data_IF_891408825251
#
_entry.id   IF_891408825251
#
_cell.length_a   1.000
_cell.length_b   1.000
_cell.length_c   1.000
_cell.angle_alpha   90.00
_cell.angle_beta   90.00
_cell.angle_gamma   90.00
#
_symmetry.space_group_name_H-M   'P 1'
#
loop_
_entity.id
_entity.type
_entity.pdbx_description
1 polymer ?
#
# COMPACT_ATOMS: atom_id res chain seq x y z
N UNK A 1 -12.83 11.45 -16.84
CA UNK A 1 -13.95 9.56 -16.46
C UNK A 1 -12.78 9.64 -14.84
N UNK A 2 -13.54 9.29 -13.65
CA UNK A 2 -12.99 8.69 -12.58
C UNK A 2 -12.67 7.24 -12.42
N UNK A 3 -11.77 6.44 -12.23
CA UNK A 3 -11.99 4.84 -11.71
C UNK A 3 -12.14 4.98 -10.09
N UNK A 4 -12.57 4.78 -9.52
CA UNK A 4 -12.39 4.08 -7.88
C UNK A 4 -11.49 2.51 -8.51
N UNK A 5 -10.30 2.18 -7.65
CA UNK A 5 -9.61 1.15 -7.32
C UNK A 5 -9.60 1.03 -5.83
N UNK A 6 -10.40 -0.39 -5.02
CA UNK A 6 -10.23 -0.52 -4.11
C UNK A 6 -9.29 -2.02 -3.57
N UNK A 7 -8.09 -1.73 -2.64
CA UNK A 7 -7.61 -2.40 -2.18
C UNK A 7 -8.55 -3.79 -1.38
N UNK A 8 -8.72 -4.81 -1.58
CA UNK A 8 -9.77 -5.44 -1.28
C UNK A 8 -9.36 -6.27 0.07
N UNK A 9 -7.83 -6.55 -0.01
CA UNK A 9 -7.75 -7.45 1.28
C UNK A 9 -7.31 -6.18 2.28
N UNK A 10 -6.84 -4.88 2.59
CA UNK A 10 -6.80 -4.01 3.17
C UNK A 10 -7.93 -3.63 3.70
N UNK A 11 -9.00 -3.68 3.18
CA UNK A 11 -10.29 -3.01 3.53
C UNK A 11 -10.92 -3.81 4.27
N UNK A 12 -11.44 -5.51 3.85
CA UNK A 12 -11.46 -6.48 4.23
C UNK A 12 -10.62 -6.60 5.98
N UNK A 13 -9.72 -6.50 6.18
CA UNK A 13 -9.08 -6.54 7.33
C UNK A 13 -9.54 -5.21 7.84
N UNK A 14 -9.41 -4.32 7.59
CA UNK A 14 -9.46 -2.62 8.64
C UNK A 14 -10.92 -3.34 9.23
N UNK A 15 -12.01 -3.65 8.36
CA UNK A 15 -13.36 -4.56 9.04
C UNK A 15 -13.32 -5.05 9.96
N UNK A 16 -12.62 -6.22 9.30
CA UNK A 16 -12.46 -7.21 10.22
C UNK A 16 -12.00 -7.09 12.07
N UNK A 17 -10.84 -6.39 12.05
CA UNK A 17 -10.28 -5.44 13.54
C UNK A 17 -10.86 -4.53 13.93
N UNK A 18 -12.16 -3.82 12.96
CA UNK A 18 -12.49 -2.71 13.05
C UNK A 18 -13.99 -2.79 14.02
N UNK A 19 -14.35 -4.06 13.51
CA UNK A 19 -16.11 -4.06 13.72
C UNK A 19 -16.03 -5.66 14.82
N UNK A 20 -17.19 -5.10 15.72
CA UNK A 20 -17.22 -6.41 16.50
C UNK A 20 -18.20 -7.47 15.71
N UNK A 21 -17.26 -8.85 16.28
CA UNK A 21 -17.80 -9.76 15.56
C UNK A 21 -19.14 -10.13 15.33
N UNK A 22 -19.90 -10.31 13.96
CA UNK A 22 -21.02 -10.85 13.57
C UNK A 22 -21.24 -12.07 12.85
N UNK A 23 -22.22 -12.76 13.18
CA UNK A 23 -22.19 -14.28 12.29
C UNK A 23 -23.77 -14.17 12.33
N UNK A 24 -23.91 -15.21 10.90
CA UNK A 24 -25.42 -15.98 10.82
C UNK A 24 -25.07 -16.96 12.28
N UNK A 25 -26.66 -17.05 12.17
CA UNK A 25 -27.23 -18.46 12.97
C UNK A 25 -26.23 -19.45 13.45
N UNK A 26 -25.93 -19.83 11.57
CA UNK A 26 -25.33 -21.16 11.15
C UNK A 26 -23.71 -21.07 11.70
N UNK A 27 -22.86 -19.85 12.27
CA UNK A 27 -21.63 -19.62 12.78
C UNK A 27 -20.55 -18.92 11.54
N UNK A 28 -21.47 -18.86 10.49
CA UNK A 28 -20.87 -17.88 9.43
C UNK A 28 -20.15 -16.70 10.23
N UNK A 29 -19.23 -16.16 10.29
CA UNK A 29 -18.84 -14.75 10.34
C UNK A 29 -18.91 -13.59 9.32
N UNK A 30 -19.52 -12.56 9.35
CA UNK A 30 -19.84 -11.13 8.19
C UNK A 30 -19.67 -10.35 8.77
N UNK A 31 -18.64 -9.55 9.85
CA UNK A 31 -18.28 -8.49 10.50
C UNK A 31 -17.70 -7.94 9.21
N UNK A 32 -16.81 -8.80 8.62
CA UNK A 32 -15.76 -8.08 7.82
C UNK A 32 -16.22 -7.96 6.75
N UNK A 33 -17.27 -8.56 5.96
CA UNK A 33 -17.87 -8.23 4.78
C UNK A 33 -18.76 -7.56 5.03
N UNK A 34 -19.39 -7.21 6.21
CA UNK A 34 -20.69 -6.03 6.65
C UNK A 34 -20.02 -4.65 6.60
N UNK A 35 -18.54 -4.59 7.13
CA UNK A 35 -17.99 -3.12 7.04
C UNK A 35 -17.07 -2.85 5.87
N UNK A 36 -17.02 -4.00 4.92
CA UNK A 36 -16.04 -3.55 3.93
C UNK A 36 -17.40 -2.84 2.70
N UNK A 37 -18.59 -3.47 2.88
CA UNK A 37 -19.60 -2.77 2.29
C UNK A 37 -20.11 -1.61 2.88
N UNK A 38 -20.48 -1.68 3.77
CA UNK A 38 -20.66 -0.38 4.30
C UNK A 38 -19.74 0.72 4.12
N UNK A 39 -18.31 0.28 3.87
CA UNK A 39 -16.79 1.18 3.90
C UNK A 39 -17.36 1.89 2.40
N UNK A 40 -17.22 0.90 1.27
CA UNK A 40 -18.03 0.93 -0.04
C UNK A 40 -19.01 2.07 -0.69
N UNK A 41 -19.75 1.64 0.54
CA UNK A 41 -21.34 2.19 -0.52
C UNK A 41 -20.80 3.71 0.45
N UNK A 42 -20.66 4.05 0.98
CA UNK A 42 -20.01 5.85 1.42
C UNK A 42 -19.03 6.33 0.54
N UNK A 43 -18.39 5.41 0.23
CA UNK A 43 -16.95 5.45 -0.95
C UNK A 43 -17.75 6.18 -2.63
N UNK A 44 -18.59 5.08 -2.50
CA UNK A 44 -19.36 5.37 -3.84
C UNK A 44 -20.39 6.96 -3.77
N UNK A 45 -20.94 6.82 -2.85
CA UNK A 45 -21.91 8.14 -2.43
C UNK A 45 -20.79 9.61 -2.42
N UNK A 46 -19.93 9.35 -1.87
CA UNK A 46 -18.59 10.47 -1.80
C UNK A 46 -17.65 10.85 -3.12
N UNK A 47 -17.72 9.55 -3.80
CA UNK A 47 -16.39 9.73 -4.90
C UNK A 47 -17.50 10.03 -6.08
N UNK A 48 -18.43 8.93 -6.43
CA UNK A 48 -19.46 9.30 -7.49
C UNK A 48 -18.58 8.72 -9.01
N UNK A 49 -17.59 7.57 -8.61
CA UNK A 49 -16.83 7.08 -9.61
C UNK A 49 -17.68 6.40 -10.85
N UNK A 50 -17.20 7.03 -12.25
CA UNK A 50 -17.82 6.53 -13.12
C UNK A 50 -17.65 4.99 -13.36
N UNK A 51 -16.54 4.30 -12.91
CA UNK A 51 -15.61 2.89 -13.21
C UNK A 51 -15.29 2.32 -11.37
N UNK A 52 -15.42 1.39 -11.27
CA UNK A 52 -15.18 0.69 -10.00
C UNK A 52 -14.30 -0.49 -10.33
N UNK A 53 -13.26 -0.76 -9.64
CA UNK A 53 -12.94 -2.65 -9.00
C UNK A 53 -12.50 -3.05 -7.93
N UNK A 54 -12.43 -4.03 -7.50
CA UNK A 54 -11.33 -4.03 -6.60
C UNK A 54 -10.31 -4.78 -6.40
N UNK A 55 -9.19 -5.13 -5.80
CA UNK A 55 -8.04 -6.01 -6.22
C UNK A 55 -7.99 -7.01 -4.77
N UNK A 56 -7.29 -8.08 -5.21
CA UNK A 56 -6.81 -8.89 -4.10
C UNK A 56 -5.46 -9.67 -4.67
N UNK A 57 -4.94 -10.25 -3.12
CA UNK A 57 -3.40 -10.72 -3.14
C UNK A 57 -3.93 -12.47 -3.12
N UNK A 58 -3.35 -12.84 -4.26
CA UNK A 58 -3.34 -14.61 -4.08
C UNK A 58 -2.80 -14.94 -3.13
N UNK A 59 -2.66 -16.31 -2.88
CA UNK A 59 -1.78 -17.17 -1.43
C UNK A 59 -0.62 -18.03 -2.50
N UNK A 60 -0.66 -17.96 -3.53
CA UNK A 60 0.43 -18.03 -4.41
C UNK A 60 1.94 -17.02 -3.93
N UNK A 61 2.82 -17.72 -3.43
CA UNK A 61 4.05 -16.87 -3.37
C UNK A 61 4.57 -15.62 -4.56
N UNK A 62 4.46 -14.40 -4.46
CA UNK A 62 4.66 -13.29 -4.96
C UNK A 62 6.10 -13.86 -6.03
N UNK A 63 6.44 -12.84 -7.23
CA UNK A 63 7.96 -12.74 -7.26
C UNK A 63 8.83 -12.06 -6.36
N UNK A 64 8.28 -11.43 -5.22
CA UNK A 64 9.26 -10.71 -4.25
C UNK A 64 9.69 -11.85 -3.08
N UNK A 65 8.67 -12.72 -2.80
CA UNK A 65 8.73 -14.41 -2.14
C UNK A 65 9.61 -14.78 -2.90
N UNK A 66 10.20 -15.39 -4.04
CA UNK A 66 10.57 -15.92 -5.11
C UNK A 66 12.26 -15.30 -4.85
N UNK A 67 12.45 -14.13 -5.22
CA UNK A 67 13.61 -13.25 -4.63
C UNK A 67 14.09 -13.40 -3.34
N UNK A 68 13.59 -12.76 -2.56
CA UNK A 68 14.02 -12.93 -0.61
C UNK A 68 12.86 -13.78 -0.32
N UNK A 69 13.74 -14.51 0.66
CA UNK A 69 12.74 -15.64 1.21
C UNK A 69 11.59 -14.98 2.78
N UNK A 70 13.01 -14.21 3.04
CA UNK A 70 12.59 -13.09 4.27
C UNK A 70 11.81 -12.37 4.08
N UNK A 71 11.31 -12.07 3.20
CA UNK A 71 10.21 -10.78 2.68
C UNK A 71 8.94 -10.83 3.20
N UNK A 72 8.07 -10.60 3.97
CA UNK A 72 6.97 -10.70 4.90
C UNK A 72 6.86 -11.72 5.70
N UNK A 73 7.60 -12.51 5.72
CA UNK A 73 8.59 -13.93 6.39
C UNK A 73 7.43 -14.13 7.97
N UNK A 74 7.69 -12.69 8.49
CA UNK A 74 7.00 -12.44 10.06
C UNK A 74 5.54 -12.31 9.81
N UNK A 75 4.90 -12.24 8.65
CA UNK A 75 2.72 -11.97 8.60
C UNK A 75 2.61 -13.37 9.34
N UNK A 76 1.84 -13.09 10.17
CA UNK A 76 0.99 -13.97 10.83
C UNK A 76 -0.04 -14.56 9.72
N UNK A 77 -0.45 -15.75 9.47
CA UNK A 77 -1.03 -16.29 8.65
C UNK A 77 -2.97 -15.33 8.54
N UNK A 78 -3.50 -15.10 8.13
CA UNK A 78 -5.01 -14.76 8.02
C UNK A 78 -5.84 -15.50 9.11
N UNK A 79 -6.62 -14.97 9.89
CA UNK A 79 -7.36 -15.51 11.30
C UNK A 79 -8.85 -16.30 10.15
N UNK A 80 -8.64 -18.09 11.01
CA UNK A 80 -9.89 -18.63 10.20
C UNK A 80 -11.18 -17.99 9.90
N UNK A 81 -11.60 -16.95 10.60
CA UNK A 81 -12.91 -16.12 10.65
C UNK A 81 -12.94 -15.34 9.71
N UNK A 82 -11.70 -14.76 9.40
CA UNK A 82 -11.22 -13.67 8.14
C UNK A 82 -11.18 -14.23 6.87
N UNK A 83 -10.62 -15.83 7.18
CA UNK A 83 -10.26 -16.28 6.06
C UNK A 83 -11.39 -16.71 5.17
N UNK A 84 -12.89 -17.40 5.47
CA UNK A 84 -14.12 -17.58 5.43
C UNK A 84 -14.93 -16.76 5.11
N UNK A 85 -14.73 -15.14 5.25
CA UNK A 85 -15.20 -13.74 4.68
C UNK A 85 -14.85 -13.71 3.29
N UNK A 86 -14.15 -13.92 3.14
CA UNK A 86 -12.93 -13.38 1.45
C UNK A 86 -13.94 -14.21 0.63
N UNK A 87 -13.97 -15.24 0.25
CA UNK A 87 -14.98 -15.76 -0.69
C UNK A 87 -16.64 -15.27 -0.76
N UNK A 88 -16.80 -15.09 0.06
CA UNK A 88 -18.33 -14.58 0.64
C UNK A 88 -18.42 -13.29 -0.01
N UNK A 89 -17.04 -12.31 0.13
CA UNK A 89 -17.02 -11.29 -0.01
C UNK A 89 -17.26 -10.82 -1.59
N UNK A 90 -16.15 -11.98 -2.35
CA UNK A 90 -16.31 -12.19 -3.61
C UNK A 90 -17.39 -12.30 -3.92
N UNK A 91 -18.27 -13.02 -3.25
CA UNK A 91 -19.25 -13.34 -4.31
C UNK A 91 -20.29 -12.44 -4.04
N UNK A 92 -20.42 -11.66 -3.26
CA UNK A 92 -21.27 -9.85 -2.89
C UNK A 92 -20.68 -8.98 -4.14
N UNK A 93 -19.04 -8.56 -4.26
CA UNK A 93 -18.91 -7.96 -5.28
C UNK A 93 -19.29 -8.46 -6.44
N UNK A 94 -19.22 -9.99 -6.76
CA UNK A 94 -19.76 -10.27 -8.13
C UNK A 94 -21.20 -9.95 -8.58
N UNK A 95 -21.96 -10.21 -7.40
CA UNK A 95 -23.27 -9.96 -7.45
C UNK A 95 -23.92 -8.73 -7.93
N UNK A 96 -22.84 -7.59 -6.78
CA UNK A 96 -22.82 -6.21 -7.33
C UNK A 96 -22.49 -5.72 -8.54
N UNK A 97 -22.13 -6.74 -9.29
CA UNK A 97 -21.04 -6.56 -11.01
C UNK A 97 -20.25 -5.95 -10.97
N UNK A 98 -19.51 -5.73 -9.58
CA UNK A 98 -17.82 -5.19 -9.69
C UNK A 98 -16.99 -6.10 -9.85
N UNK A 99 -15.87 -5.50 -10.93
CA UNK A 99 -15.13 -6.46 -10.85
C UNK A 99 -13.98 -6.33 -10.10
N UNK A 100 -13.41 -7.92 -9.82
CA UNK A 100 -12.07 -8.21 -8.76
C UNK A 100 -11.14 -9.14 -9.71
N UNK A 101 -9.81 -8.21 -9.56
CA UNK A 101 -9.33 -8.88 -10.05
C UNK A 101 -7.42 -9.02 -9.25
N UNK A 102 -7.08 -10.13 -9.56
CA UNK A 102 -6.15 -10.90 -8.85
C UNK A 102 -5.50 -11.92 -9.93
N UNK A 103 -3.84 -11.92 -9.39
CA UNK A 103 -2.92 -12.43 -10.86
C UNK A 103 -1.79 -13.31 -9.99
N UNK A 104 -1.75 -14.08 -10.13
CA UNK A 104 -0.43 -15.08 -9.35
C UNK A 104 0.65 -14.69 -10.01
N UNK A 105 1.65 -14.62 -8.90
CA UNK A 105 2.90 -13.86 -8.69
C UNK A 105 3.06 -12.41 -8.30
N UNK A 106 1.98 -11.69 -8.09
CA UNK A 106 1.96 -10.60 -8.03
C UNK A 106 1.49 -10.11 -6.63
N UNK A 107 1.06 -8.94 -6.06
CA UNK A 107 0.34 -8.65 -4.98
C UNK A 107 -0.54 -7.41 -5.72
N UNK A 108 -1.77 -7.36 -4.95
CA UNK A 108 -2.69 -6.70 -4.91
C UNK A 108 -2.35 -5.23 -5.28
N UNK A 109 -1.31 -4.71 -4.74
CA UNK A 109 -0.69 -3.18 -4.50
C UNK A 109 -0.01 -3.22 -6.22
N UNK A 110 0.68 -4.10 -6.91
CA UNK A 110 1.02 -4.20 -8.19
C UNK A 110 -0.09 -4.05 -9.32
N UNK A 111 -1.21 -4.59 -8.97
CA UNK A 111 -2.61 -4.57 -9.65
C UNK A 111 -2.90 -2.99 -9.73
N UNK A 112 -2.87 -2.32 -8.61
CA UNK A 112 -3.52 -1.00 -8.12
C UNK A 112 -2.61 -0.69 -8.96
N UNK A 113 -1.17 -0.22 -8.71
CA UNK A 113 -0.30 0.30 -9.64
C UNK A 113 -0.42 0.37 -10.92
N UNK A 114 -0.43 -0.82 -11.21
CA UNK A 114 -0.52 -0.86 -12.76
C UNK A 114 -1.83 -0.65 -13.32
N UNK A 115 -3.31 -0.49 -13.02
CA UNK A 115 -4.28 0.07 -13.04
C UNK A 115 -4.54 1.68 -13.02
N UNK A 116 -3.89 2.31 -12.08
CA UNK A 116 -3.68 3.62 -11.99
C UNK A 116 -2.60 4.22 -12.83
N UNK A 117 -1.72 3.68 -13.26
CA UNK A 117 -0.99 4.35 -14.36
C UNK A 117 -1.74 3.74 -15.88
N UNK A 118 -2.79 3.06 -16.01
CA UNK A 118 -3.29 2.91 -17.21
C UNK A 118 -4.36 3.77 -17.01
N UNK A 119 -4.94 4.16 -16.30
CA UNK A 119 -5.92 5.21 -15.54
C UNK A 119 -5.20 6.71 -16.13
N UNK A 120 -3.86 6.86 -15.71
CA UNK A 120 -3.39 8.12 -16.19
C UNK A 120 -2.74 8.17 -17.52
N UNK A 121 -2.37 7.11 -18.49
CA UNK A 121 -2.28 6.99 -19.42
C UNK A 121 -3.32 7.59 -20.59
N UNK A 122 -4.63 6.81 -20.17
CA UNK A 122 -5.70 7.14 -20.84
C UNK A 122 -6.57 8.36 -20.17
N UNK A 123 -5.67 9.51 -19.69
CA UNK A 123 -6.28 10.73 -19.30
C UNK A 123 -6.95 10.61 -18.18
N UNK A 124 -7.34 9.17 -17.43
CA UNK A 124 -8.57 9.61 -16.41
C UNK A 124 -8.03 9.65 -15.21
N UNK A 125 -8.77 10.11 -13.90
CA UNK A 125 -8.46 10.15 -12.90
C UNK A 125 -8.92 8.89 -11.82
N UNK A 126 -7.98 8.60 -11.16
CA UNK A 126 -7.83 7.68 -10.24
C UNK A 126 -7.38 7.44 -8.81
N UNK A 127 -9.25 6.87 -7.88
CA UNK A 127 -9.07 6.69 -6.83
C UNK A 127 -8.53 5.86 -6.15
N UNK A 128 -6.85 5.65 -5.38
CA UNK A 128 -6.90 4.45 -4.67
C UNK A 128 -7.24 4.89 -3.19
N UNK A 129 -8.15 3.10 -3.21
CA UNK A 129 -8.44 3.25 -1.98
C UNK A 129 -8.04 1.96 -0.97
N UNK A 130 -7.68 2.59 -0.39
CA UNK A 130 -6.39 1.13 0.82
C UNK A 130 -6.19 2.19 2.22
N UNK A 131 -6.05 1.46 2.99
CA UNK A 131 -5.22 1.59 4.44
C UNK A 131 -4.16 1.28 4.48
N UNK A 132 -3.12 0.87 3.44
CA UNK A 132 -1.72 0.83 3.39
C UNK A 132 -0.90 2.07 2.65
N UNK A 133 -0.09 2.63 3.35
CA UNK A 133 0.59 4.05 3.25
C UNK A 133 1.47 3.04 2.16
N UNK A 134 1.85 2.47 1.83
CA UNK A 134 2.83 2.14 0.47
C UNK A 134 2.37 2.52 -0.78
N UNK A 135 1.13 2.40 -1.14
CA UNK A 135 0.34 2.90 -2.09
C UNK A 135 0.09 4.96 -2.46
N UNK A 136 0.76 5.16 -1.19
CA UNK A 136 1.19 6.60 -1.27
C UNK A 136 1.99 6.87 -2.87
N UNK A 137 3.06 6.21 -3.07
CA UNK A 137 4.38 6.26 -3.83
C UNK A 137 3.52 6.36 -5.08
N UNK A 138 2.43 6.17 -5.44
CA UNK A 138 1.39 6.21 -6.66
C UNK A 138 0.37 7.65 -7.09
N UNK A 139 0.70 7.87 -5.55
CA UNK A 139 0.44 9.36 -5.95
C UNK A 139 0.60 10.42 -6.68
N UNK A 140 -0.13 11.06 -8.04
CA UNK A 140 0.35 12.18 -9.01
C UNK A 140 -0.77 12.83 -8.96
N UNK A 141 -0.59 13.73 -10.03
CA UNK A 141 -1.48 15.05 -10.52
C UNK A 141 -3.46 14.09 -10.95
N UNK A 142 -3.16 12.79 -10.81
CA UNK A 142 -4.14 12.28 -11.62
C UNK A 142 -4.74 11.21 -10.65
N UNK A 143 -3.48 10.87 -9.98
CA UNK A 143 -4.24 9.41 -8.87
C UNK A 143 -3.73 10.46 -7.55
N UNK A 144 -5.23 9.55 -6.62
CA UNK A 144 -4.69 9.92 -5.44
C UNK A 144 -5.45 8.77 -4.57
N UNK A 145 -4.76 8.64 -3.27
CA UNK A 145 -5.19 8.18 -2.45
C UNK A 145 -5.61 8.22 -1.35
N UNK A 146 -6.92 7.34 -0.98
CA UNK A 146 -8.21 7.33 0.35
C UNK A 146 -8.02 6.43 1.09
N UNK A 147 -6.51 7.21 1.66
CA UNK A 147 -6.43 6.31 3.38
C UNK A 147 -7.63 5.75 4.41
N UNK A 148 -8.09 4.96 4.03
CA UNK A 148 -9.20 4.42 5.10
C UNK A 148 -8.46 3.74 6.40
N UNK A 149 -8.94 4.41 7.83
CA UNK A 149 -8.38 3.87 9.57
C UNK A 149 -9.59 3.59 9.59
N UNK A 150 -9.73 2.41 10.49
CA UNK A 150 -11.12 2.51 11.45
C UNK A 150 -10.27 2.02 12.58
N UNK A 151 -11.00 2.68 13.48
CA UNK A 151 -10.79 2.45 14.90
C UNK A 151 -12.45 2.57 15.76
N UNK A 152 -12.14 1.23 16.83
CA UNK A 152 -13.39 1.80 17.37
C UNK A 152 -15.21 1.54 17.25
N UNK A 153 -14.44 0.73 15.57
CA UNK A 153 -15.77 0.80 14.96
C UNK A 153 -16.32 2.06 13.88
N UNK A 154 -15.30 2.82 14.05
CA UNK A 154 -15.62 4.36 13.54
C UNK A 154 -14.54 4.02 12.28
N UNK A 155 -14.72 4.26 10.80
CA UNK A 155 -14.27 4.71 9.91
C UNK A 155 -13.94 5.93 9.21
N UNK A 156 -12.56 6.39 9.16
CA UNK A 156 -12.25 7.77 8.68
C UNK A 156 -11.67 7.53 7.47
N UNK A 157 -11.63 8.54 6.56
CA UNK A 157 -10.64 8.76 5.05
C UNK A 157 -9.67 9.68 4.95
N UNK A 158 -8.68 9.85 4.35
CA UNK A 158 -7.73 10.79 4.55
C UNK A 158 -7.23 11.31 3.29
N UNK A 159 -7.68 11.90 2.57
CA UNK A 159 -6.94 12.38 1.11
C UNK A 159 -5.62 12.26 0.78
N UNK A 160 -4.94 12.20 0.36
CA UNK A 160 -3.73 12.34 -0.12
C UNK A 160 -3.72 12.37 -1.44
N UNK A 161 -3.10 14.04 -1.42
CA UNK A 161 -2.94 13.99 -3.11
C UNK A 161 -1.42 14.88 -3.07
N UNK A 162 -0.88 15.05 -4.28
CA UNK A 162 0.25 15.59 -4.32
C UNK A 162 0.92 16.70 -3.48
N UNK A 163 -0.24 17.36 -2.82
CA UNK A 163 -0.39 18.79 -2.76
C UNK A 163 -0.11 18.03 -0.61
N UNK A 164 -1.09 17.54 -0.87
CA UNK A 164 -1.09 17.25 0.83
C UNK A 164 -0.71 15.76 1.40
N UNK A 165 0.29 15.60 0.64
CA UNK A 165 1.80 14.86 0.50
C UNK A 165 2.77 15.46 1.36
N UNK A 166 3.15 16.49 -0.08
CA UNK A 166 4.34 17.46 0.01
C UNK A 166 3.80 18.31 1.85
N UNK A 167 3.06 18.72 1.69
CA UNK A 167 2.66 18.94 3.45
C UNK A 167 3.01 18.43 4.33
N UNK A 168 2.96 16.62 4.29
CA UNK A 168 2.76 16.06 5.51
C UNK A 168 4.38 15.58 5.28
N UNK A 169 5.07 15.47 3.93
CA UNK A 169 6.32 14.49 4.07
C UNK A 169 7.32 15.98 4.04
N UNK A 170 7.20 16.28 3.06
CA UNK A 170 8.03 17.32 2.66
C UNK A 170 9.16 17.18 1.47
N UNK A 171 8.58 16.21 0.74
CA UNK A 171 8.82 15.56 -0.14
C UNK A 171 8.08 14.86 -1.29
N UNK A 172 8.42 14.25 -3.00
CA UNK A 172 7.39 14.13 -4.02
C UNK A 172 6.97 12.44 -3.31
N UNK A 173 5.37 12.23 -3.86
CA UNK A 173 5.41 10.81 -3.45
C UNK A 173 6.01 9.78 -3.81
N UNK A 174 6.54 9.91 -4.88
CA UNK A 174 7.63 8.76 -5.56
C UNK A 174 8.48 8.21 -4.72
N UNK A 175 8.96 9.40 -3.64
CA UNK A 175 10.02 8.83 -2.54
C UNK A 175 10.01 8.50 -1.36
N UNK A 176 8.27 7.99 -1.25
CA UNK A 176 8.01 6.96 -0.37
C UNK A 176 9.05 5.77 -0.32
N UNK A 177 9.58 5.45 -1.78
CA UNK A 177 9.80 4.40 -1.90
C UNK A 177 11.43 4.28 -1.85
N UNK A 178 12.15 5.49 -1.56
CA UNK A 178 13.56 5.77 -1.32
C UNK A 178 13.51 6.00 0.64
N UNK A 179 12.44 6.93 1.11
CA UNK A 179 12.08 6.51 2.64
C UNK A 179 12.29 4.98 3.03
N UNK A 180 11.76 4.21 2.45
CA UNK A 180 11.60 2.56 2.79
C UNK A 180 12.56 1.85 2.85
N UNK A 181 13.51 2.55 1.37
CA UNK A 181 14.59 1.72 1.36
C UNK A 181 15.63 2.22 2.28
N UNK A 182 15.47 3.29 2.95
CA UNK A 182 16.84 3.87 3.36
C UNK A 182 16.13 3.08 5.26
N UNK A 183 14.65 3.34 5.48
CA UNK A 183 14.89 3.23 6.77
C UNK A 183 14.19 1.47 7.25
N UNK A 184 13.96 0.87 6.00
CA UNK A 184 13.37 -0.46 6.03
C UNK A 184 11.73 -0.66 6.40
N UNK A 185 11.01 -1.96 7.00
CA UNK A 185 9.76 -1.85 6.72
C UNK A 185 9.37 -3.34 7.50
N UNK A 186 9.66 -2.87 9.09
CA UNK A 186 9.20 -3.82 10.13
C UNK A 186 8.07 -5.12 9.67
N UNK A 187 7.02 -4.41 9.04
CA UNK A 187 5.68 -5.14 8.59
C UNK A 187 6.33 -6.06 7.36
N UNK A 188 6.43 -5.64 6.87
CA UNK A 188 7.17 -6.19 5.25
C UNK A 188 8.35 -7.02 5.45
N UNK A 189 8.88 -6.74 6.67
CA UNK A 189 10.52 -7.32 6.72
C UNK A 189 11.15 -7.06 5.33
N UNK A 190 11.33 -5.27 5.46
CA UNK A 190 11.92 -4.83 4.62
C UNK A 190 13.49 -4.62 5.05
N UNK A 191 14.56 -4.25 5.26
CA UNK A 191 16.08 -4.20 6.08
C UNK A 191 16.00 -3.16 6.30
N UNK A 192 16.52 -2.06 4.88
CA UNK A 192 16.36 -0.83 5.55
C UNK A 192 18.04 -0.65 5.26
N UNK A 193 18.91 0.55 5.51
CA UNK A 193 19.89 0.64 5.90
C UNK A 193 20.21 0.08 7.60
N UNK A 194 20.85 -0.82 7.92
CA UNK A 194 20.92 -0.76 9.75
C UNK A 194 21.27 0.23 10.12
N UNK A 195 20.22 0.68 11.48
CA UNK A 195 20.48 2.06 12.28
C UNK A 195 20.39 3.34 11.30
N UNK A 196 19.86 3.15 9.95
CA UNK A 196 19.10 4.25 9.77
C UNK A 196 17.36 4.09 10.31
N UNK A 197 16.90 5.25 11.10
CA UNK A 197 15.29 5.42 11.60
C UNK A 197 15.18 6.39 10.99
N UNK A 198 13.45 6.18 10.71
CA UNK A 198 12.23 6.77 10.39
C UNK A 198 13.24 8.66 10.12
N UNK A 199 13.62 9.17 11.70
CA UNK A 199 14.08 10.73 11.22
C UNK A 199 15.04 11.16 10.85
N UNK A 200 15.78 10.16 10.41
CA UNK A 200 17.25 9.97 9.67
C UNK A 200 17.13 9.83 8.27
N UNK A 201 16.48 9.23 7.84
CA UNK A 201 15.91 8.77 6.80
C UNK A 201 15.03 9.63 5.92
N UNK A 202 14.09 10.12 6.50
CA UNK A 202 12.80 11.23 6.43
C UNK A 202 14.01 12.57 5.93
N UNK A 203 15.07 13.40 6.76
CA UNK A 203 15.88 13.80 6.33
C UNK A 203 16.44 13.98 5.15
N UNK A 204 17.17 13.18 5.43
CA UNK A 204 17.84 12.54 4.06
C UNK A 204 17.17 12.40 2.43
N UNK A 205 16.08 11.89 2.70
CA UNK A 205 15.20 12.01 1.25
C UNK A 205 14.53 13.69 1.13
N UNK A 206 14.22 14.24 2.33
CA UNK A 206 14.01 15.51 2.38
C UNK A 206 14.93 16.84 1.54
N UNK A 207 16.21 16.19 1.77
CA UNK A 207 17.54 17.12 1.46
C UNK A 207 18.45 16.77 0.40
N UNK A 208 17.94 15.17 -0.28
CA UNK A 208 18.77 14.88 -1.50
C UNK A 208 17.72 13.78 -2.35
N UNK A 209 16.36 14.04 -2.47
CA UNK A 209 15.21 13.65 -3.24
C UNK A 209 15.45 11.73 -3.05
N UNK A 210 15.84 11.53 -4.14
CA UNK A 210 16.21 9.69 -4.39
C UNK A 210 17.79 9.01 -3.60
N UNK A 211 17.55 8.09 -3.61
CA UNK A 211 19.01 7.15 -3.06
C UNK A 211 19.62 7.43 -4.02
N UNK A 212 19.71 7.33 -5.59
CA UNK A 212 20.75 7.48 -6.33
C UNK A 212 21.33 8.70 -5.64
N UNK A 213 20.76 9.63 -6.06
CA UNK A 213 21.43 11.22 -5.57
C UNK A 213 22.43 11.01 -4.15
N UNK A 214 21.70 10.40 -3.04
CA UNK A 214 22.48 10.38 -2.03
C UNK A 214 23.38 9.62 -2.09
N UNK A 215 23.55 8.48 -2.57
CA UNK A 215 24.79 7.92 -2.62
C UNK A 215 25.57 7.89 -3.42
N UNK A 216 25.23 9.25 -4.89
CA UNK A 216 26.66 9.35 -5.51
C UNK A 216 27.10 11.21 -4.66
N UNK A 217 26.38 11.48 -3.71
CA UNK A 217 27.03 12.59 -3.11
C UNK A 217 27.55 12.05 -1.86
N UNK A 218 27.39 10.67 -1.39
CA UNK A 218 27.98 10.45 0.02
C UNK A 218 29.02 10.90 0.59
N UNK A 219 30.18 11.07 0.40
CA UNK A 219 31.66 11.57 0.84
C UNK A 219 31.14 13.01 1.03
N UNK A 220 30.53 13.93 0.71
CA UNK A 220 29.79 15.37 0.96
C UNK A 220 28.85 15.35 1.25
N UNK A 221 27.73 14.43 1.97
CA UNK A 221 26.67 14.68 2.98
C UNK A 221 26.88 15.54 3.95
N UNK A 222 25.92 16.92 4.67
CA UNK A 222 26.07 16.92 5.67
C UNK A 222 24.65 16.17 6.59
N UNK A 223 26.05 15.35 7.13
CA UNK A 223 25.40 13.80 8.08
C UNK A 223 26.49 13.86 8.91
N UNK A 224 26.05 13.40 10.26
CA UNK A 224 27.08 13.08 10.84
C UNK A 224 28.07 11.60 10.64
N UNK A 225 29.27 11.39 10.83
CA UNK A 225 30.46 10.81 10.00
C UNK A 225 29.19 9.47 10.50
N UNK A 226 28.98 8.75 11.95
CA UNK A 226 28.29 7.50 12.01
C UNK A 226 27.03 6.87 11.30
N UNK A 227 26.33 7.86 10.72
CA UNK A 227 25.50 8.00 9.32
C UNK A 227 26.05 7.74 8.31
N UNK A 228 27.20 8.83 7.76
CA UNK A 228 27.42 8.34 6.64
C UNK A 228 28.10 6.94 6.45
N UNK A 229 28.99 6.76 7.50
CA UNK A 229 29.44 4.96 7.61
C UNK A 229 28.38 4.31 7.64
N UNK A 230 27.12 3.99 8.04
CA UNK A 230 25.87 3.51 7.81
C UNK A 230 25.36 3.35 6.51
N UNK A 231 25.36 4.24 5.81
CA UNK A 231 24.89 4.63 4.65
C UNK A 231 26.12 3.65 3.33
N UNK A 232 27.20 3.58 3.91
CA UNK A 232 28.56 3.30 3.08
C UNK A 232 28.44 2.06 2.96
N UNK A 233 28.21 1.05 4.74
CA UNK A 233 27.99 -0.05 4.84
C UNK A 233 26.97 -0.77 4.37
N UNK A 234 25.81 -0.20 4.46
CA UNK A 234 24.37 -0.57 3.91
C UNK A 234 23.83 0.15 2.57
N UNK A 235 24.81 0.36 1.73
CA UNK A 235 24.26 0.10 0.28
C UNK A 235 23.51 -0.25 -0.46
N UNK A 236 24.64 -1.57 -0.33
CA UNK A 236 23.59 -3.03 -1.09
C UNK A 236 22.09 -3.39 -0.68
N UNK A 237 21.67 -3.49 0.55
CA UNK A 237 20.45 -3.29 1.45
C UNK A 237 19.86 -2.45 1.22
N UNK A 238 19.89 -0.95 1.15
CA UNK A 238 19.13 0.19 0.75
C UNK A 238 18.87 -0.07 -0.87
N UNK A 239 19.64 -0.86 -1.28
CA UNK A 239 19.06 -1.34 -3.24
C UNK A 239 18.31 -1.92 -3.22
N UNK A 240 18.41 -3.35 -2.43
CA UNK A 240 17.60 -4.43 -1.93
C UNK A 240 16.21 -4.02 -1.38
N UNK A 241 16.35 -3.03 -0.61
CA UNK A 241 15.08 -2.19 -0.06
C UNK A 241 14.43 -1.85 -0.95
N UNK A 242 14.90 -0.79 -1.93
CA UNK A 242 14.38 -0.07 -2.73
C UNK A 242 13.89 -1.10 -3.63
N UNK A 243 14.06 -2.04 -3.96
CA UNK A 243 13.57 -3.05 -5.05
C UNK A 243 12.06 -3.78 -4.08
N UNK A 244 12.24 -3.85 -3.30
CA UNK A 244 10.87 -4.56 -2.28
C UNK A 244 10.04 -3.90 -1.99
N UNK A 245 10.05 -2.60 -2.15
CA UNK A 245 9.75 -1.35 -1.46
C UNK A 245 8.87 -1.01 -2.41
N UNK A 246 9.07 -1.09 -3.52
CA UNK A 246 8.43 -0.72 -5.13
C UNK A 246 7.43 -1.20 -5.68
N UNK A 247 5.90 -0.98 -5.68
CA UNK A 247 4.98 -1.25 -6.72
C UNK A 247 5.42 -1.09 -8.28
N UNK A 248 5.14 -2.46 -8.53
CA UNK A 248 5.44 -2.52 -10.22
C UNK A 248 3.98 -1.91 -10.49
N UNK A 249 3.75 -1.38 -11.84
CA UNK A 249 3.21 -0.74 -12.52
C UNK A 249 2.75 -1.24 -13.93
N UNK A 250 3.13 -2.09 -13.98
CA UNK A 250 3.12 -2.98 -15.60
C UNK A 250 3.01 -4.42 -15.90
N UNK A 251 2.17 -4.70 -14.76
CA UNK A 251 1.50 -6.11 -14.47
C UNK A 251 1.15 -6.67 -15.82
N UNK A 252 1.47 -7.81 -16.32
CA UNK A 252 0.80 -7.99 -16.78
C UNK A 252 -1.41 -8.29 -17.31
#
# INVERSE_FOLDING_TARGET
MKLMVVDGNSILNRAYYGIRPLSTREGLYTHAVYGFITTLQRLLDEEEPEALCVTFDRREPTFRHQADADYKAQRKPMPPELAMQLPVMKQVLAAMSVPCYELAGYEADDLIGTISRKCQAAGWDCVIVTGDKDSLQLVTDRTRVKLVSTRMGQTTTKDMTPETFREQYGFDPIHMIDLKALMGDTSDNIPGVPGVGEKTAMALVQQYGDIDALYRRLPDIDAKPNVIRKLTEGEESARHSYWLATIVTDAP
#
